data_IF_349736496874
#
_entry.id   IF_349736496874
#
_cell.length_a   1.000
_cell.length_b   1.000
_cell.length_c   1.000
_cell.angle_alpha   90.00
_cell.angle_beta   90.00
_cell.angle_gamma   90.00
#
_symmetry.space_group_name_H-M   'P 1'
#
loop_
_entity.id
_entity.type
_entity.pdbx_description
1 polymer ?
#
# COMPACT_ATOMS: atom_id res chain seq x y z
N UNK A 1 0.56 27.41 17.77
CA UNK A 1 1.68 26.93 17.42
C UNK A 1 1.36 26.79 15.33
N UNK A 2 2.72 27.79 15.06
CA UNK A 2 2.80 28.46 14.23
C UNK A 2 3.11 26.77 13.30
N UNK A 3 2.67 26.55 12.62
CA UNK A 3 3.27 25.52 11.79
C UNK A 3 3.53 26.20 9.83
N UNK A 4 4.63 25.33 9.39
CA UNK A 4 5.26 26.07 8.56
C UNK A 4 5.18 24.26 7.51
N UNK A 5 4.48 24.72 6.20
CA UNK A 5 4.83 23.45 4.96
C UNK A 5 5.68 24.13 3.94
N UNK A 6 5.94 22.78 3.18
CA UNK A 6 6.60 22.43 1.74
C UNK A 6 6.19 21.19 1.04
N UNK A 7 6.61 21.66 -0.48
CA UNK A 7 6.70 20.58 -0.76
C UNK A 7 7.79 19.55 -0.38
N UNK A 8 7.93 18.23 -1.13
CA UNK A 8 8.58 17.05 -0.81
C UNK A 8 10.26 17.85 -1.53
N UNK A 9 11.19 17.25 -1.12
CA UNK A 9 12.60 17.59 -1.76
C UNK A 9 13.51 16.50 -2.09
N UNK A 10 13.77 15.39 -1.34
CA UNK A 10 14.69 14.56 -1.61
C UNK A 10 14.45 13.38 -0.66
N UNK A 11 15.21 12.37 -0.71
CA UNK A 11 15.07 11.50 -0.13
C UNK A 11 15.24 11.53 1.28
N UNK A 12 15.72 12.22 1.90
CA UNK A 12 16.03 12.56 3.55
C UNK A 12 14.54 12.63 3.55
N UNK A 13 13.54 13.14 2.94
CA UNK A 13 12.25 13.54 3.39
C UNK A 13 11.00 12.23 3.61
N UNK A 14 11.28 11.29 2.41
CA UNK A 14 10.85 9.44 2.52
C UNK A 14 11.71 8.95 4.16
N UNK A 15 12.59 9.12 4.75
CA UNK A 15 13.38 9.25 6.22
C UNK A 15 12.32 9.40 6.93
N UNK A 16 11.98 10.66 6.85
CA UNK A 16 10.89 11.69 7.82
C UNK A 16 9.51 11.01 7.99
N UNK A 17 9.08 10.99 6.42
CA UNK A 17 7.79 10.52 6.27
C UNK A 17 7.61 9.15 6.32
N UNK A 18 8.83 8.21 6.63
CA UNK A 18 8.58 7.05 7.20
C UNK A 18 8.80 6.57 9.02
N UNK A 19 9.41 7.56 9.37
CA UNK A 19 9.38 7.57 10.81
C UNK A 19 8.32 7.84 11.53
N UNK A 20 7.75 9.24 10.71
CA UNK A 20 6.57 9.13 11.35
C UNK A 20 5.29 8.62 11.22
N UNK A 21 5.24 7.60 10.05
CA UNK A 21 4.17 6.35 9.41
C UNK A 21 4.17 5.25 10.89
N UNK A 22 5.65 5.35 11.36
CA UNK A 22 5.69 3.85 12.42
C UNK A 22 4.97 4.27 14.08
N UNK A 23 5.70 6.27 14.01
CA UNK A 23 5.17 6.62 15.29
C UNK A 23 3.56 6.63 15.38
N UNK A 24 3.08 6.76 14.15
CA UNK A 24 1.39 7.10 14.44
C UNK A 24 0.90 5.38 13.81
N UNK A 25 1.47 4.53 14.08
CA UNK A 25 1.58 3.18 13.33
C UNK A 25 -0.37 2.90 13.28
N UNK A 26 -0.87 3.07 14.72
CA UNK A 26 -2.16 2.62 15.21
C UNK A 26 -3.11 3.49 14.00
N UNK A 27 -2.88 4.47 13.72
CA UNK A 27 -3.72 5.10 12.90
C UNK A 27 -3.70 5.54 11.27
N UNK A 28 -2.45 4.43 11.06
CA UNK A 28 -2.56 4.62 9.71
C UNK A 28 -2.53 3.26 9.02
N UNK A 29 -3.14 2.81 7.81
CA UNK A 29 -3.21 2.22 6.64
C UNK A 29 -2.38 1.41 6.58
N UNK A 30 -1.42 2.34 5.79
CA UNK A 30 0.21 2.08 5.25
C UNK A 30 1.20 2.43 6.15
N UNK A 31 2.02 1.51 6.27
CA UNK A 31 3.19 1.79 7.38
C UNK A 31 4.58 1.34 7.20
N UNK A 32 4.14 -0.42 7.28
CA UNK A 32 5.39 -1.01 6.53
C UNK A 32 5.88 -1.49 5.06
N UNK A 33 4.33 -1.02 4.19
CA UNK A 33 4.77 -1.35 3.01
C UNK A 33 4.96 0.01 2.19
N UNK A 34 5.20 1.33 2.95
CA UNK A 34 5.39 2.96 2.58
C UNK A 34 6.42 2.13 1.41
N UNK A 35 7.99 1.55 1.42
CA UNK A 35 8.81 1.36 0.74
C UNK A 35 7.98 1.13 -0.91
N UNK A 36 7.08 0.46 -0.88
CA UNK A 36 6.55 -0.04 -2.33
C UNK A 36 6.06 1.69 -2.86
N UNK A 37 5.40 1.99 -2.08
CA UNK A 37 4.19 3.47 -2.69
C UNK A 37 5.53 4.79 -2.83
N UNK A 38 6.62 4.42 -2.17
CA UNK A 38 7.38 5.66 -2.32
C UNK A 38 8.21 5.13 -3.32
N UNK A 39 8.31 4.28 -3.92
CA UNK A 39 9.24 4.08 -4.96
C UNK A 39 8.17 4.25 -6.35
N UNK A 40 6.79 4.64 -6.30
CA UNK A 40 6.01 4.79 -7.05
C UNK A 40 6.53 6.10 -7.96
N UNK A 41 5.75 6.24 -9.34
CA UNK A 41 6.16 7.78 -10.28
C UNK A 41 5.21 8.34 -9.43
N UNK A 42 4.40 8.33 -8.09
CA UNK A 42 3.76 9.82 -7.49
C UNK A 42 5.18 10.62 -7.20
N UNK A 43 6.09 9.56 -6.85
CA UNK A 43 7.11 10.84 -6.10
C UNK A 43 7.65 11.54 -7.58
N UNK A 44 7.45 11.27 -9.23
CA UNK A 44 8.35 12.31 -10.26
C UNK A 44 7.94 13.66 -10.01
N UNK A 45 6.95 14.06 -9.57
CA UNK A 45 6.32 15.33 -9.25
C UNK A 45 6.39 15.37 -7.68
N UNK A 46 7.73 16.50 -7.37
CA UNK A 46 7.83 16.82 -5.80
C UNK A 46 6.53 17.52 -5.22
N UNK A 47 5.76 18.76 -5.97
CA UNK A 47 4.65 19.15 -5.93
C UNK A 47 3.51 18.29 -5.38
N UNK A 48 3.62 17.10 -5.67
CA UNK A 48 2.10 16.37 -5.16
C UNK A 48 2.40 15.30 -4.11
N UNK A 49 3.36 15.88 -2.92
CA UNK A 49 3.68 15.19 -1.94
C UNK A 49 3.85 16.94 -0.65
N UNK A 50 3.26 17.16 0.41
CA UNK A 50 3.78 18.11 0.85
C UNK A 50 3.69 17.44 2.26
N UNK A 51 4.85 18.61 3.03
CA UNK A 51 5.34 17.92 4.51
C UNK A 51 5.33 19.19 5.68
N UNK A 52 4.21 18.64 6.61
CA UNK A 52 3.88 20.00 7.51
C UNK A 52 4.87 19.92 8.70
N UNK A 53 5.72 21.01 9.31
CA UNK A 53 6.80 21.12 10.29
C UNK A 53 6.14 22.22 11.56
N UNK A 54 6.20 21.76 12.83
CA UNK A 54 5.94 22.13 13.74
C UNK A 54 7.10 23.53 14.09
N UNK A 55 6.86 24.23 15.11
CA UNK A 55 7.73 25.45 15.22
C UNK A 55 8.59 24.80 15.84
N UNK A 56 9.44 23.49 16.30
CA UNK A 56 10.66 22.88 16.77
C UNK A 56 11.12 22.04 15.36
N UNK A 57 10.77 22.82 13.68
CA UNK A 57 10.78 21.57 12.55
C UNK A 57 10.81 20.75 13.07
N UNK A 58 10.14 19.74 13.76
CA UNK A 58 9.81 18.46 13.15
C UNK A 58 8.49 18.46 12.43
N UNK A 59 8.52 17.23 12.05
CA UNK A 59 7.43 17.07 11.32
C UNK A 59 6.69 16.43 11.76
N UNK A 60 5.12 17.03 11.69
CA UNK A 60 3.77 17.03 12.38
C UNK A 60 3.08 16.40 11.59
N UNK A 61 3.16 16.33 10.21
CA UNK A 61 2.45 15.54 8.92
C UNK A 61 3.00 15.55 7.70
N UNK A 62 2.53 14.64 7.12
CA UNK A 62 2.77 15.01 5.73
C UNK A 62 1.75 14.26 5.08
N UNK A 63 1.25 14.77 3.16
CA UNK A 63 0.57 13.90 2.41
C UNK A 63 0.74 13.76 1.23
N UNK A 64 0.69 12.56 0.47
CA UNK A 64 0.42 12.92 -0.93
C UNK A 64 -0.67 11.93 -1.90
N UNK A 65 -0.40 12.59 -3.03
CA UNK A 65 -0.97 12.25 -3.80
C UNK A 65 -0.30 11.32 -4.41
N UNK A 66 -1.17 9.73 -3.99
CA UNK A 66 -0.63 8.81 -4.90
C UNK A 66 -1.34 8.20 -6.08
N UNK A 67 -0.10 9.09 -7.00
CA UNK A 67 -1.15 9.29 -8.70
C UNK A 67 -1.52 7.72 -9.20
N UNK A 68 -0.39 6.20 -9.00
CA UNK A 68 -0.70 4.86 -9.42
C UNK A 68 -1.84 4.72 -8.64
N UNK A 69 -2.09 4.82 -7.63
CA UNK A 69 -3.55 4.24 -6.70
C UNK A 69 -4.43 5.24 -6.22
N UNK A 70 -4.44 6.39 -7.21
CA UNK A 70 -5.72 7.07 -7.06
C UNK A 70 -5.96 7.68 -5.43
N UNK A 71 -5.32 7.26 -4.28
CA UNK A 71 -5.48 7.96 -3.17
C UNK A 71 -4.42 9.29 -2.55
N UNK A 72 -5.15 9.74 -1.62
CA UNK A 72 -4.18 10.71 -1.08
C UNK A 72 -4.10 9.88 0.40
N UNK A 73 -2.84 10.09 0.22
CA UNK A 73 -2.19 8.91 1.21
C UNK A 73 -1.78 10.07 2.42
N UNK A 74 -1.99 10.54 3.65
CA UNK A 74 -1.55 11.25 4.82
C UNK A 74 -1.28 11.00 6.34
N UNK A 75 -0.26 11.05 6.94
CA UNK A 75 0.30 10.35 8.11
C UNK A 75 -0.11 12.34 9.10
N UNK A 76 -0.33 11.99 9.45
CA UNK A 76 -0.40 13.12 10.47
C UNK A 76 -0.55 12.82 12.39
N UNK A 77 0.46 13.51 12.74
CA UNK A 77 0.42 13.25 14.62
C UNK A 77 -0.76 13.49 15.16
N UNK A 78 -1.28 12.70 16.30
CA UNK A 78 -2.35 12.40 16.77
C UNK A 78 -2.74 14.17 17.41
N UNK A 79 -1.67 14.44 18.04
CA UNK A 79 -1.98 15.81 18.49
C UNK A 79 -1.94 16.82 18.03
N UNK A 80 -2.07 16.93 16.76
CA UNK A 80 -1.91 18.13 15.72
C UNK A 80 -3.16 17.79 14.91
N UNK A 81 -3.64 16.62 14.71
CA UNK A 81 -4.93 16.31 13.82
C UNK A 81 -5.99 17.01 13.95
N UNK A 82 -6.42 17.92 14.85
CA UNK A 82 -7.69 18.58 14.92
C UNK A 82 -7.20 19.89 14.72
N UNK A 83 -5.76 20.36 14.06
CA UNK A 83 -5.13 21.71 13.48
C UNK A 83 -4.80 21.20 11.83
N UNK A 84 -4.48 20.34 11.70
CA UNK A 84 -4.17 20.23 10.33
C UNK A 84 -4.59 19.27 9.41
N UNK A 85 -5.78 18.27 9.82
CA UNK A 85 -6.53 17.77 9.28
C UNK A 85 -7.43 18.42 7.91
N UNK A 86 -7.96 19.42 8.07
CA UNK A 86 -8.31 19.96 7.24
C UNK A 86 -7.11 21.20 6.38
N UNK A 87 -6.03 21.51 6.76
CA UNK A 87 -5.18 21.87 6.03
C UNK A 87 -4.83 20.98 4.82
N UNK A 88 -4.68 19.82 5.51
CA UNK A 88 -4.00 18.91 4.50
C UNK A 88 -4.99 18.74 3.67
N UNK A 89 -6.70 18.50 3.85
CA UNK A 89 -7.47 18.17 3.02
C UNK A 89 -7.45 19.31 1.75
N UNK A 90 -7.39 20.61 2.58
CA UNK A 90 -7.22 21.85 1.56
C UNK A 90 -6.23 21.78 0.53
N UNK A 91 -5.29 21.69 0.85
CA UNK A 91 -4.15 21.22 0.24
C UNK A 91 -4.34 20.28 -1.33
N UNK A 92 -4.59 19.20 -0.77
CA UNK A 92 -5.18 17.67 -1.82
C UNK A 92 -5.90 18.64 -2.62
N UNK A 93 -6.98 19.09 -1.61
CA UNK A 93 -8.13 19.52 -2.90
C UNK A 93 -7.46 20.44 -3.86
N UNK A 94 -6.79 21.57 -3.95
CA UNK A 94 -5.95 22.40 -4.52
C UNK A 94 -5.03 21.74 -5.52
N UNK A 95 -4.15 20.82 -5.14
CA UNK A 95 -3.47 20.86 -5.72
C UNK A 95 -4.06 19.20 -6.84
N UNK A 96 -5.10 18.32 -6.40
CA UNK A 96 -6.03 17.56 -7.48
C UNK A 96 -6.20 18.86 -8.50
N UNK A 97 -6.87 19.59 -8.47
CA UNK A 97 -7.22 20.77 -9.40
C UNK A 97 -6.38 21.11 -10.32
N UNK A 98 -5.42 21.69 -10.10
CA UNK A 98 -3.75 21.82 -10.52
C UNK A 98 -3.15 21.02 -11.28
N UNK A 99 -3.37 19.35 -11.00
CA UNK A 99 -2.83 18.70 -11.69
C UNK A 99 -3.90 18.18 -13.46
N UNK A 100 -5.26 18.83 -13.35
CA UNK A 100 -5.96 18.32 -14.31
C UNK A 100 -5.72 19.01 -15.88
N UNK A 101 -5.41 18.12 -16.56
CA UNK A 101 -5.23 18.28 -18.05
C UNK A 101 -3.39 18.67 -17.86
N UNK A 102 -2.80 17.42 -16.68
CA UNK A 102 -1.71 16.75 -16.76
C UNK A 102 -1.66 15.70 -17.06
N UNK A 103 -0.48 15.14 -17.04
CA UNK A 103 -0.25 13.40 -17.23
C UNK A 103 -0.57 12.99 -15.14
N UNK A 104 -0.71 13.72 -14.66
CA UNK A 104 -1.02 13.57 -12.92
C UNK A 104 -2.35 13.37 -12.95
N UNK A 105 -3.54 14.04 -13.78
CA UNK A 105 -4.88 14.08 -14.08
C UNK A 105 -5.74 12.67 -13.70
N UNK A 106 -6.54 13.11 -12.61
CA UNK A 106 -7.33 11.85 -12.47
C UNK A 106 -8.95 12.36 -12.26
N UNK A 107 -9.74 11.85 -12.73
CA UNK A 107 -11.40 11.78 -12.87
C UNK A 107 -11.71 11.67 -10.64
N UNK A 108 -11.21 11.14 -10.40
CA UNK A 108 -11.55 11.01 -8.74
C UNK A 108 -10.38 10.71 -7.61
N UNK A 109 -10.58 11.14 -6.71
CA UNK A 109 -9.54 10.64 -5.58
C UNK A 109 -9.91 10.01 -4.28
N UNK A 110 -9.40 9.12 -3.81
CA UNK A 110 -9.78 7.67 -2.54
C UNK A 110 -9.19 8.62 -1.43
N UNK A 111 -9.75 8.26 -0.47
CA UNK A 111 -8.68 8.60 0.84
C UNK A 111 -9.33 6.97 1.68
N UNK A 112 -8.84 6.73 2.05
CA UNK A 112 -9.13 5.50 3.22
C UNK A 112 -8.36 5.45 4.56
N UNK A 113 -9.67 5.50 5.51
CA UNK A 113 -9.38 5.30 6.99
C UNK A 113 -10.34 4.55 7.86
N UNK A 114 -9.68 4.41 8.36
CA UNK A 114 -10.34 3.19 9.97
C UNK A 114 -11.71 3.51 10.22
N UNK A 115 -13.15 2.47 10.44
CA UNK A 115 -14.13 3.10 10.64
C UNK A 115 -14.06 3.79 11.74
N UNK A 116 -13.19 3.70 12.77
CA UNK A 116 -13.03 4.24 14.23
C UNK A 116 -12.88 5.77 14.74
N UNK A 117 -12.40 6.54 13.46
CA UNK A 117 -11.77 7.53 13.10
C UNK A 117 -12.94 8.60 12.84
N UNK A 118 -13.94 8.75 13.48
CA UNK A 118 -14.65 9.61 13.56
C UNK A 118 -14.54 11.02 13.11
N UNK A 119 -13.41 11.25 13.65
CA UNK A 119 -12.90 13.20 13.49
C UNK A 119 -12.41 12.89 11.78
N UNK A 120 -11.82 12.22 11.63
CA UNK A 120 -11.33 12.25 10.01
C UNK A 120 -12.05 12.07 8.89
N UNK A 121 -13.73 11.65 9.42
CA UNK A 121 -14.74 10.63 8.42
C UNK A 121 -15.89 12.23 8.44
N UNK A 122 -15.68 12.87 9.45
CA UNK A 122 -16.67 14.12 9.82
C UNK A 122 -15.37 14.86 8.47
N UNK A 123 -14.38 14.96 8.92
CA UNK A 123 -13.78 16.28 8.20
C UNK A 123 -13.35 15.44 6.68
N UNK A 124 -13.24 14.83 6.29
CA UNK A 124 -13.87 14.25 4.79
C UNK A 124 -14.58 14.29 3.96
N UNK A 125 -16.32 14.40 5.18
CA UNK A 125 -17.66 14.70 4.37
C UNK A 125 -17.64 15.82 4.26
N UNK A 126 -16.83 16.91 5.40
CA UNK A 126 -17.16 18.63 4.84
C UNK A 126 -16.38 19.01 4.18
N UNK A 127 -15.25 18.08 3.68
CA UNK A 127 -14.33 17.72 2.46
C UNK A 127 -15.12 17.88 0.77
N UNK A 128 -16.18 17.17 1.08
CA UNK A 128 -16.66 16.76 0.34
C UNK A 128 -16.84 15.65 -0.58
N UNK A 129 -16.07 14.69 0.19
CA UNK A 129 -15.54 13.02 -0.05
C UNK A 129 -17.08 12.44 0.75
N UNK A 130 -17.46 11.19 -0.35
CA UNK A 130 -18.18 10.44 -0.18
C UNK A 130 -18.12 8.58 0.18
N UNK A 131 -18.02 8.68 1.25
CA UNK A 131 -18.31 7.31 1.89
C UNK A 131 -18.72 5.65 0.76
N UNK A 132 -18.17 5.14 0.36
CA UNK A 132 -18.21 4.52 -0.90
C UNK A 132 -18.55 2.88 -0.50
N UNK A 133 -18.48 2.77 1.18
CA UNK A 133 -18.53 1.25 1.56
C UNK A 133 -19.81 0.89 1.79
N UNK A 134 -21.01 1.75 1.45
CA UNK A 134 -22.28 1.44 1.53
C UNK A 134 -22.82 1.56 -0.06
N UNK A 135 -22.49 1.82 -0.80
CA UNK A 135 -22.87 2.45 -2.33
C UNK A 135 -22.95 1.10 -3.52
N UNK A 136 -24.32 0.78 -3.16
CA UNK A 136 -25.33 -0.12 -4.26
C UNK A 136 -23.89 -1.10 -4.40
N UNK A 137 -24.18 -2.01 -5.53
CA UNK A 137 -23.20 -3.18 -6.32
C UNK A 137 -21.40 -2.42 -6.44
N UNK A 138 -21.65 -1.56 -6.35
CA UNK A 138 -20.30 -1.22 -6.63
C UNK A 138 -19.71 -0.73 -4.93
N UNK A 139 -19.88 -0.93 -4.04
CA UNK A 139 -19.51 -0.74 -2.58
C UNK A 139 -18.34 -1.43 -2.95
N UNK A 140 -17.35 -0.24 -2.12
CA UNK A 140 -15.93 -0.26 -1.68
C UNK A 140 -15.98 -0.21 -0.08
N UNK A 141 -16.07 -1.54 0.75
CA UNK A 141 -14.95 -1.65 1.88
C UNK A 141 -13.59 -2.38 2.06
N UNK A 142 -12.44 -2.09 2.61
CA UNK A 142 -11.69 -2.49 2.53
C UNK A 142 -11.54 -2.62 4.23
N UNK A 143 -10.70 -4.08 4.56
CA UNK A 143 -10.22 -4.68 6.02
C UNK A 143 -8.88 -4.11 6.33
N UNK A 144 -8.38 -4.16 6.86
CA UNK A 144 -6.88 -4.76 7.71
C UNK A 144 -6.69 -5.79 8.26
N UNK A 145 -6.41 -6.63 7.92
CA UNK A 145 -6.16 -8.50 8.44
C UNK A 145 -4.73 -8.34 9.50
N UNK A 146 -4.37 -9.05 10.50
CA UNK A 146 -3.61 -9.50 11.17
C UNK A 146 -3.41 -10.53 11.42
N UNK A 147 -1.88 -10.84 11.61
CA UNK A 147 -1.86 -12.60 11.47
C UNK A 147 -0.74 -11.92 12.86
N UNK A 148 -0.93 -13.74 13.68
CA UNK A 148 -0.02 -13.35 14.27
C UNK A 148 1.20 -14.48 14.27
N UNK A 149 2.22 -14.53 14.13
CA UNK A 149 3.46 -15.40 14.28
C UNK A 149 3.47 -16.15 14.96
N UNK A 150 3.19 -16.59 15.81
CA UNK A 150 3.09 -17.83 16.76
C UNK A 150 2.31 -19.24 16.10
N UNK A 151 1.21 -18.25 15.50
CA UNK A 151 0.31 -19.64 14.27
C UNK A 151 1.34 -20.11 13.40
N UNK A 152 1.68 -21.69 13.58
CA UNK A 152 2.24 -22.12 12.24
C UNK A 152 1.83 -21.69 11.05
N UNK A 153 3.01 -21.49 10.23
CA UNK A 153 2.60 -21.25 8.87
C UNK A 153 2.36 -23.09 7.85
N UNK A 154 0.85 -22.92 7.24
CA UNK A 154 0.56 -24.00 6.34
C UNK A 154 1.52 -23.99 5.38
N UNK A 155 2.56 -24.66 4.92
CA UNK A 155 3.32 -24.93 3.89
C UNK A 155 2.32 -25.90 2.61
N UNK A 156 2.22 -24.90 1.39
CA UNK A 156 1.34 -25.44 0.13
C UNK A 156 3.08 -25.63 -0.86
N UNK A 157 2.88 -27.21 -1.35
CA UNK A 157 3.88 -27.20 -2.01
C UNK A 157 3.37 -26.85 -3.94
N UNK A 158 4.04 -26.63 -4.57
CA UNK A 158 3.91 -26.22 -5.73
C UNK A 158 3.29 -27.83 -6.66
N UNK A 159 2.79 -27.30 -7.34
CA UNK A 159 2.57 -28.56 -8.43
C UNK A 159 4.17 -29.07 -9.34
N UNK A 160 4.39 -30.31 -9.59
CA UNK A 160 5.15 -30.61 -10.06
C UNK A 160 5.92 -29.69 -11.72
N UNK A 161 6.83 -28.96 -12.06
CA UNK A 161 7.21 -28.20 -12.59
C UNK A 161 7.14 -26.89 -12.13
N UNK A 162 6.54 -26.45 -11.37
CA UNK A 162 6.47 -25.05 -10.75
C UNK A 162 7.86 -25.15 -9.76
N UNK A 163 8.30 -23.55 -10.03
CA UNK A 163 9.31 -23.18 -8.64
C UNK A 163 8.84 -22.24 -7.76
N UNK A 164 8.87 -22.22 -6.82
CA UNK A 164 9.07 -21.06 -5.65
C UNK A 164 10.44 -20.76 -5.66
N UNK A 165 10.55 -19.29 -5.48
CA UNK A 165 11.97 -18.85 -5.30
C UNK A 165 11.57 -17.02 -5.20
N UNK A 166 12.29 -16.94 -4.93
CA UNK A 166 12.80 -15.20 -4.78
C UNK A 166 13.40 -14.72 -6.20
N UNK A 167 12.60 -13.28 -6.70
CA UNK A 167 12.79 -12.37 -8.04
C UNK A 167 14.41 -12.66 -8.10
N UNK A 168 15.03 -12.76 -9.41
CA UNK A 168 16.10 -12.61 -9.52
C UNK A 168 16.68 -11.18 -10.06
N UNK A 169 16.41 -10.84 -8.86
CA UNK A 169 16.63 -9.41 -9.18
C UNK A 169 16.29 -8.38 -10.72
N UNK A 170 16.98 -7.24 -10.75
CA UNK A 170 17.23 -6.99 -12.11
C UNK A 170 17.18 -7.39 -13.81
N UNK A 171 17.66 -8.70 -13.42
CA UNK A 171 17.01 -9.04 -15.05
C UNK A 171 15.81 -9.34 -15.00
N UNK A 172 14.77 -9.92 -13.53
CA UNK A 172 13.70 -10.07 -13.93
C UNK A 172 12.36 -8.75 -13.68
N UNK A 173 12.59 -7.38 -14.20
CA UNK A 173 11.78 -5.96 -13.84
C UNK A 173 10.93 -6.57 -14.71
N UNK A 174 11.58 -6.57 -16.06
CA UNK A 174 10.18 -6.98 -17.12
C UNK A 174 9.35 -8.38 -16.84
N UNK A 175 9.25 -8.77 -16.32
CA UNK A 175 8.62 -10.15 -16.71
C UNK A 175 8.01 -10.15 -15.41
N UNK A 176 8.05 -9.28 -14.65
CA UNK A 176 7.81 -9.48 -13.17
C UNK A 176 6.49 -8.06 -13.66
N UNK A 177 6.78 -6.99 -13.91
CA UNK A 177 5.50 -5.65 -14.61
C UNK A 177 4.43 -6.31 -15.33
N UNK A 178 5.00 -6.96 -16.14
CA UNK A 178 4.51 -7.92 -17.56
C UNK A 178 3.06 -8.78 -16.63
N UNK A 179 3.61 -9.59 -15.56
CA UNK A 179 2.48 -10.32 -14.38
C UNK A 179 1.93 -9.63 -13.79
N UNK A 180 2.18 -8.15 -13.02
CA UNK A 180 2.05 -7.30 -12.59
C UNK A 180 0.24 -7.00 -13.49
N UNK A 181 0.77 -6.52 -14.35
CA UNK A 181 -0.27 -5.79 -15.16
C UNK A 181 -1.04 -6.63 -15.59
N UNK A 182 -1.05 -7.44 -15.48
CA UNK A 182 -1.52 -8.72 -16.30
C UNK A 182 -2.62 -9.22 -14.74
N UNK A 183 -2.21 -9.31 -13.85
CA UNK A 183 -2.76 -9.64 -12.34
C UNK A 183 -3.82 -8.47 -12.32
N UNK A 184 -3.33 -7.37 -11.66
CA UNK A 184 -4.26 -6.19 -11.51
C UNK A 184 -5.33 -5.77 -12.76
N UNK A 185 -4.81 -5.90 -13.94
CA UNK A 185 -5.91 -5.53 -15.24
C UNK A 185 -5.23 -3.74 -15.53
N UNK A 186 -3.87 -3.46 -14.75
CA UNK A 186 -3.99 -2.26 -15.00
C UNK A 186 -2.06 -2.13 -15.67
N UNK A 187 -2.00 -0.94 -16.15
CA UNK A 187 -0.59 -0.50 -16.62
C UNK A 187 0.10 0.87 -15.37
N UNK A 188 -0.39 0.77 -14.16
CA UNK A 188 0.10 1.19 -13.37
C UNK A 188 1.35 1.35 -13.11
N UNK A 189 1.77 -0.23 -12.55
CA UNK A 189 3.11 -0.89 -12.52
C UNK A 189 3.93 -0.71 -13.60
N UNK A 190 5.15 -0.01 -13.50
CA UNK A 190 6.19 0.76 -14.21
C UNK A 190 7.26 -0.16 -14.67
N UNK A 191 8.71 -0.27 -15.59
CA UNK A 191 9.85 -0.71 -14.98
C UNK A 191 10.50 -0.03 -14.14
N UNK A 192 10.45 1.45 -14.03
CA UNK A 192 11.51 2.52 -12.88
C UNK A 192 10.51 2.40 -12.12
N UNK A 193 9.28 2.11 -11.97
CA UNK A 193 8.64 1.62 -10.15
C UNK A 193 9.36 0.46 -9.72
N UNK A 194 9.31 -0.24 -10.49
CA UNK A 194 9.96 -1.50 -9.80
C UNK A 194 11.38 -1.51 -9.77
N UNK A 195 12.26 -0.77 -10.97
CA UNK A 195 13.39 -0.63 -10.74
C UNK A 195 13.72 -0.50 -9.44
N UNK A 196 13.04 1.12 -8.79
CA UNK A 196 12.71 1.89 -7.86
C UNK A 196 13.05 1.41 -6.53
N UNK A 197 12.07 -0.07 -6.73
CA UNK A 197 11.65 -1.17 -5.24
C UNK A 197 12.28 -1.93 -5.32
N UNK A 198 13.43 -2.57 -6.13
CA UNK A 198 14.35 -3.35 -5.98
C UNK A 198 15.64 -2.55 -4.87
N UNK A 199 15.50 -1.14 -5.88
CA UNK A 199 17.12 0.13 -4.81
C UNK A 199 16.48 0.59 -3.83
N UNK A 200 15.09 0.38 -3.16
CA UNK A 200 14.81 0.56 -1.84
C UNK A 200 15.70 0.46 -0.59
N UNK A 201 16.17 1.32 0.25
CA UNK A 201 17.05 0.44 0.87
C UNK A 201 16.15 -0.57 2.23
N UNK A 202 14.75 -0.07 2.20
CA UNK A 202 14.25 -1.39 3.09
C UNK A 202 13.61 -2.70 2.17
N UNK A 203 13.86 -2.65 0.95
CA UNK A 203 13.72 -3.91 0.12
C UNK A 203 14.35 -5.23 0.61
N UNK A 204 13.98 -5.97 0.91
CA UNK A 204 14.41 -7.58 0.93
C UNK A 204 14.58 -8.72 -0.26
N UNK A 205 15.48 -8.47 -0.86
CA UNK A 205 15.17 -9.99 -1.56
C UNK A 205 14.98 -11.16 -1.59
N UNK A 206 14.77 -11.38 -0.65
CA UNK A 206 14.69 -12.87 0.11
C UNK A 206 13.05 -12.60 0.58
N UNK A 207 12.18 -12.07 0.70
CA UNK A 207 10.87 -11.27 0.31
C UNK A 207 10.14 -11.05 -0.15
N UNK A 208 11.02 -11.12 -1.81
CA UNK A 208 10.25 -11.09 -2.90
C UNK A 208 10.01 -12.63 -3.82
N UNK A 209 9.11 -12.86 -3.45
CA UNK A 209 8.48 -14.31 -3.83
C UNK A 209 7.97 -14.47 -4.95
N UNK A 210 8.41 -15.56 -5.81
CA UNK A 210 8.03 -15.67 -7.45
C UNK A 210 7.75 -17.07 -7.54
N UNK A 211 6.51 -17.40 -8.17
CA UNK A 211 6.56 -18.84 -8.46
C UNK A 211 6.34 -18.69 -10.30
N UNK A 212 7.59 -19.68 -10.45
CA UNK A 212 7.81 -19.72 -11.68
C UNK A 212 7.49 -21.02 -12.19
N UNK A 213 6.66 -20.97 -13.47
CA UNK A 213 6.09 -22.08 -14.30
C UNK A 213 6.79 -22.59 -15.15
N UNK A 214 6.63 -24.61 -15.65
CA UNK A 214 7.86 -24.98 -16.30
C UNK A 214 7.73 -24.17 -17.92
N UNK A 215 7.09 -23.64 -18.21
CA UNK A 215 7.54 -23.15 -19.52
C UNK A 215 8.52 -21.75 -19.07
N UNK A 216 8.85 -21.43 -18.02
CA UNK A 216 9.78 -20.18 -17.44
C UNK A 216 9.05 -18.36 -17.46
N UNK A 217 8.44 -18.64 -17.42
CA UNK A 217 7.00 -17.17 -17.04
C UNK A 217 6.56 -17.41 -15.63
N UNK A 218 6.82 -16.15 -15.19
CA UNK A 218 6.29 -15.88 -13.61
C UNK A 218 4.70 -15.90 -13.91
N UNK A 219 4.34 -16.76 -12.85
CA UNK A 219 3.09 -17.54 -12.73
C UNK A 219 2.33 -16.88 -11.51
N UNK A 220 2.55 -16.66 -10.53
CA UNK A 220 2.57 -15.66 -9.16
C UNK A 220 3.74 -15.18 -8.55
N UNK A 221 3.37 -14.26 -7.77
CA UNK A 221 4.59 -13.73 -6.47
C UNK A 221 3.38 -12.89 -5.48
N UNK A 222 4.54 -12.83 -4.60
CA UNK A 222 3.98 -12.05 -3.59
C UNK A 222 5.72 -11.39 -2.48
N UNK A 223 4.97 -10.60 -2.24
CA UNK A 223 6.41 -8.89 -1.84
C UNK A 223 5.43 -8.99 -0.45
N UNK A 224 6.30 -9.38 0.66
CA UNK A 224 6.95 -9.20 1.74
C UNK A 224 7.35 -8.17 1.96
N UNK A 225 7.18 -7.06 3.07
CA UNK A 225 7.89 -6.17 3.69
C UNK A 225 8.23 -6.41 5.55
N UNK A 226 9.33 -5.88 5.97
CA UNK A 226 9.54 -6.33 7.34
C UNK A 226 10.18 -5.44 7.93
N UNK A 227 9.75 -4.72 8.86
CA UNK A 227 10.28 -3.45 9.65
C UNK A 227 10.92 -4.25 10.97
N UNK A 228 12.33 -4.26 10.77
CA UNK A 228 13.44 -4.72 11.95
C UNK A 228 13.04 -4.15 13.03
N UNK A 229 12.24 -2.63 13.50
CA UNK A 229 11.91 -1.86 14.96
C UNK A 229 11.04 -2.33 15.57
N UNK A 230 10.04 -2.66 14.65
CA UNK A 230 8.70 -2.82 15.42
C UNK A 230 8.28 -4.68 15.17
N UNK A 231 8.85 -5.19 14.80
CA UNK A 231 9.33 -7.36 14.29
C UNK A 231 7.52 -7.07 13.62
N UNK A 232 7.56 -6.85 12.81
CA UNK A 232 6.32 -6.55 11.67
C UNK A 232 6.60 -6.74 10.22
N UNK A 233 5.70 -7.83 9.45
CA UNK A 233 5.07 -7.52 8.74
C UNK A 233 4.38 -7.18 7.52
N UNK A 234 4.35 -6.96 6.49
CA UNK A 234 2.82 -6.43 4.90
C UNK A 234 3.21 -7.31 4.45
N UNK A 235 2.27 -7.90 3.73
CA UNK A 235 1.89 -8.96 2.61
C UNK A 235 1.39 -7.62 1.82
N UNK A 236 2.19 -7.05 0.34
CA UNK A 236 1.93 -6.40 -0.23
C UNK A 236 2.79 -5.94 -1.76
N UNK A 237 2.37 -6.31 -2.98
CA UNK A 237 1.09 -6.66 -3.41
C UNK A 237 1.15 -8.57 -3.64
N UNK A 238 0.51 -8.73 -3.66
CA UNK A 238 -0.06 -10.45 -3.67
C UNK A 238 -0.64 -11.01 -5.26
N UNK A 239 -0.25 -11.71 -6.22
CA UNK A 239 -1.25 -11.61 -7.16
C UNK A 239 -0.91 -13.38 -7.81
N UNK A 240 -1.80 -13.81 -8.43
CA UNK A 240 -1.09 -14.79 -9.30
C UNK A 240 -2.57 -14.36 -10.96
N UNK A 241 -1.62 -14.80 -11.97
CA UNK A 241 -1.76 -14.86 -13.26
C UNK A 241 -3.14 -15.56 -13.86
N UNK A 242 -4.06 -15.52 -14.16
CA UNK A 242 -5.30 -15.89 -14.81
C UNK A 242 -5.20 -17.33 -15.23
N UNK A 243 -4.14 -17.22 -15.78
CA UNK A 243 -3.90 -18.96 -15.93
C UNK A 243 -3.81 -19.79 -15.45
N UNK A 244 -2.96 -19.81 -14.15
CA UNK A 244 -2.88 -20.35 -13.21
C UNK A 244 -3.34 -20.69 -12.09
N UNK A 245 -4.37 -19.93 -12.07
CA UNK A 245 -5.05 -19.18 -10.64
C UNK A 245 -5.77 -20.90 -10.21
N UNK A 246 -5.84 -21.70 -11.30
CA UNK A 246 -6.58 -23.27 -10.79
C UNK A 246 -5.49 -24.11 -9.83
N UNK A 247 -4.58 -23.25 -10.18
CA UNK A 247 -3.32 -24.15 -9.58
C UNK A 247 -3.20 -23.68 -8.11
N UNK A 248 -3.48 -22.45 -7.74
CA UNK A 248 -3.72 -22.46 -6.41
C UNK A 248 -2.24 -21.34 -5.80
N UNK A 249 -1.41 -20.94 -7.14
CA UNK A 249 -0.10 -20.68 -6.32
C UNK A 249 0.02 -19.22 -6.10
N UNK A 250 -1.17 -18.65 -5.73
CA UNK A 250 -0.74 -17.23 -4.88
C UNK A 250 -0.68 -17.99 -3.43
N UNK A 251 -1.09 -18.83 -3.17
CA UNK A 251 -1.44 -19.73 -1.64
C UNK A 251 -0.21 -20.58 -1.17
N UNK A 252 0.29 -20.65 -2.55
CA UNK A 252 2.14 -21.27 -2.74
C UNK A 252 3.11 -20.11 -2.40
N UNK A 253 2.88 -19.16 -2.91
CA UNK A 253 3.64 -17.87 -2.73
C UNK A 253 3.01 -17.13 -1.28
N UNK A 254 2.52 -17.06 -0.83
CA UNK A 254 1.95 -16.14 0.19
C UNK A 254 2.43 -17.57 1.44
N UNK A 255 2.17 -18.97 1.38
CA UNK A 255 2.67 -19.70 2.18
C UNK A 255 4.36 -19.64 2.71
N UNK A 256 4.94 -19.54 1.49
CA UNK A 256 6.30 -19.23 1.56
C UNK A 256 6.64 -17.78 2.28
N UNK A 257 6.24 -16.17 1.58
CA UNK A 257 6.08 -15.23 2.18
C UNK A 257 6.03 -15.17 3.46
N UNK A 258 4.63 -15.91 4.11
CA UNK A 258 4.92 -16.38 5.71
C UNK A 258 5.93 -16.64 6.51
N UNK A 259 6.55 -18.21 5.95
CA UNK A 259 7.82 -18.70 6.33
C UNK A 259 8.57 -17.64 6.39
N UNK A 260 8.98 -17.52 5.77
CA UNK A 260 10.27 -16.24 5.28
C UNK A 260 10.13 -14.74 7.13
N UNK A 261 8.76 -14.13 6.67
CA UNK A 261 8.79 -13.54 7.89
C UNK A 261 8.49 -14.27 9.42
N UNK A 262 8.53 -15.10 9.37
CA UNK A 262 8.38 -15.97 10.87
C UNK A 262 9.78 -15.95 10.61
N UNK A 263 10.60 -16.76 9.50
CA UNK A 263 12.01 -17.29 10.04
C UNK A 263 12.94 -15.78 10.64
N UNK A 264 12.39 -14.32 9.93
CA UNK A 264 12.87 -13.33 10.83
C UNK A 264 12.58 -12.58 11.82
N UNK A 265 11.84 -13.66 12.61
CA UNK A 265 11.16 -13.14 13.90
C UNK A 265 9.97 -12.15 13.57
N UNK A 266 9.29 -11.89 12.29
CA UNK A 266 8.35 -11.20 12.64
C UNK A 266 7.08 -11.26 13.71
N UNK A 267 6.40 -10.49 14.65
CA UNK A 267 5.44 -11.07 15.61
C UNK A 267 4.05 -10.57 14.97
N UNK A 268 4.01 -9.68 14.26
CA UNK A 268 3.06 -9.25 13.74
C UNK A 268 2.79 -9.25 11.88
N UNK A 269 2.00 -9.98 11.35
CA UNK A 269 2.26 -9.88 9.64
C UNK A 269 0.78 -9.00 9.58
N UNK A 270 0.49 -8.03 8.72
CA UNK A 270 -0.95 -7.23 8.32
C UNK A 270 -0.81 -7.65 6.62
N UNK A 271 -2.12 -7.36 6.69
CA UNK A 271 -2.35 -7.42 5.12
C UNK A 271 -3.55 -6.65 4.98
N UNK A 272 -3.76 -5.57 3.74
CA UNK A 272 -5.18 -4.40 3.52
C UNK A 272 -5.76 -5.72 2.14
N UNK A 273 -7.01 -5.54 2.54
CA UNK A 273 -7.55 -6.36 1.28
C UNK A 273 -9.25 -6.01 1.60
N UNK A 274 -9.58 -5.90 -0.02
CA UNK A 274 -10.84 -5.71 0.05
C UNK A 274 -12.14 -6.90 0.20
N UNK A 275 -12.89 -6.52 1.12
CA UNK A 275 -13.80 -7.78 2.11
C UNK A 275 -14.89 -8.04 0.73
N UNK A 276 -15.23 -7.12 -0.74
CA UNK A 276 -15.75 -7.87 -1.41
C UNK A 276 -14.81 -8.74 -2.47
N UNK A 277 -13.80 -8.69 -2.45
CA UNK A 277 -13.01 -10.02 -3.00
C UNK A 277 -13.15 -10.96 -2.49
N UNK A 278 -14.17 -11.63 -1.93
CA UNK A 278 -14.52 -12.62 -1.06
C UNK A 278 -13.59 -14.18 -1.44
N UNK A 279 -12.53 -14.40 -2.77
CA UNK A 279 -11.44 -14.86 -3.19
C UNK A 279 -10.34 -14.61 -2.12
N UNK A 280 -10.00 -13.39 -2.04
CA UNK A 280 -8.39 -12.59 -1.43
C UNK A 280 -8.58 -12.79 -0.02
N UNK A 281 -9.83 -11.98 0.29
CA UNK A 281 -10.01 -12.20 1.80
C UNK A 281 -10.05 -13.54 2.60
N UNK A 282 -11.05 -14.89 2.06
CA UNK A 282 -10.98 -16.43 1.97
C UNK A 282 -9.29 -16.93 1.90
N UNK A 283 -8.57 -16.44 0.85
CA UNK A 283 -7.31 -16.80 1.41
C UNK A 283 -6.03 -16.24 2.62
N UNK A 284 -6.63 -15.06 2.71
CA UNK A 284 -6.19 -14.82 4.14
C UNK A 284 -6.41 -15.43 5.29
N UNK A 285 -8.09 -15.84 5.43
CA UNK A 285 -8.30 -16.24 6.39
C UNK A 285 -7.71 -17.61 6.70
N UNK A 286 -7.31 -18.28 5.13
CA UNK A 286 -6.84 -19.51 5.70
C UNK A 286 -5.41 -19.93 6.18
N UNK A 287 -5.34 -18.52 6.08
CA UNK A 287 -3.75 -18.26 6.75
C UNK A 287 -3.59 -18.07 8.04
N UNK A 288 -4.94 -17.55 8.72
CA UNK A 288 -4.98 -17.11 10.01
C UNK A 288 -5.25 -16.05 10.27
N UNK A 289 -4.77 -15.43 9.03
CA UNK A 289 -5.28 -13.87 9.53
C UNK A 289 -6.81 -13.23 10.00
N UNK A 290 -6.98 -12.48 10.39
CA UNK A 290 -8.20 -11.82 11.12
C UNK A 290 -8.16 -10.36 11.01
N UNK A 291 -9.37 -10.22 10.64
CA UNK A 291 -9.66 -8.09 10.57
C UNK A 291 -9.72 -7.87 11.84
N UNK A 292 -8.86 -6.90 12.06
CA UNK A 292 -8.68 -6.05 13.20
C UNK A 292 -9.09 -4.60 13.08
N UNK A 293 -9.80 -4.20 11.70
CA UNK A 293 -9.58 -2.37 11.46
C UNK A 293 -10.72 -2.77 9.90
N UNK A 294 -11.83 -2.08 10.46
CA UNK A 294 -13.07 -1.90 9.16
C UNK A 294 -12.14 -0.96 8.23
N UNK A 295 -11.87 -0.53 7.02
CA UNK A 295 -11.97 0.56 6.35
C UNK A 295 -12.45 1.13 5.97
N UNK A 296 -13.44 2.28 5.83
CA UNK A 296 -13.74 3.17 4.60
C UNK A 296 -13.15 3.69 3.70
N UNK A 297 -13.54 3.42 2.45
CA UNK A 297 -13.23 3.78 1.06
C UNK A 297 -13.99 5.16 1.12
N UNK A 298 -13.62 6.41 0.76
CA UNK A 298 -14.24 7.96 0.85
C UNK A 298 -13.71 7.92 -0.91
N UNK A 299 -14.46 8.73 -1.90
CA UNK A 299 -14.31 9.13 -2.73
C UNK A 299 -14.64 10.43 -3.40
N UNK A 300 -13.83 11.44 -3.82
CA UNK A 300 -14.04 12.45 -4.17
C UNK A 300 -14.12 12.98 -5.72
N UNK A 301 -14.49 13.17 -6.60
CA UNK A 301 -14.74 13.41 -8.07
C UNK A 301 -14.23 14.86 -8.56
N UNK A 302 -13.62 15.01 -9.40
CA UNK A 302 -12.84 16.26 -10.19
C UNK A 302 -13.63 16.30 -11.52
N UNK A 303 -14.49 17.31 -12.04
CA UNK A 303 -14.79 17.38 -13.39
C UNK A 303 -13.54 17.76 -13.67
N UNK A 304 -13.28 17.20 -14.98
CA UNK A 304 -12.54 17.90 -16.35
C UNK A 304 -13.66 19.34 -17.22
N UNK A 305 -13.19 19.99 -16.66
CA UNK A 305 -13.80 21.54 -17.57
C UNK A 305 -13.95 21.39 -19.25
#
# INVERSE_FOLDING_TARGET
>A
MAITHRPFSAGQDKILMSALARECSENNLHVVDLPYRFSSWAFDDPENINLWFDENQQLAAWAALQTPFWTIDYVCRPDQESHLHQEILSWADQRARLIQKTLYERPAWFVMVFSSQNNRIRDLENAGFKCQSDVGEDSWAKVLMRRSSQSPVKIYEPRSGFIVRSLAGESEVQKYVELHQSVFESKNMTLDWRARTLQHPDYRPDLDIVVESPDKRLAAFCICWFDEKSMTGHVEPLGSHKEFRPYGLGRVALSEGLRRLQSLGAQNIFVETDNYRNTAFRLYESFDFQTIQDVHVFRKDYETE
#
